data_IF_061927014673
#
_entry.id   IF_061927014673
#
_cell.length_a   1.000
_cell.length_b   1.000
_cell.length_c   1.000
_cell.angle_alpha   90.00
_cell.angle_beta   90.00
_cell.angle_gamma   90.00
#
_symmetry.space_group_name_H-M   'P 1'
#
loop_
_entity.id
_entity.type
_entity.pdbx_description
1 polymer ?
#
# COMPACT_ATOMS: atom_id res chain seq x y z
N UNK A 1 44.47 -71.45 -5.37
CA UNK A 1 43.42 -70.73 -4.85
C UNK A 1 41.74 -71.00 -4.79
N UNK A 2 41.52 -72.13 -4.97
CA UNK A 2 40.08 -72.72 -4.68
C UNK A 2 39.98 -72.81 -2.93
N UNK A 3 40.98 -73.40 -1.89
CA UNK A 3 40.27 -73.26 -0.36
C UNK A 3 40.33 -71.81 -0.09
N UNK A 4 40.28 -70.66 -0.21
CA UNK A 4 39.93 -69.23 -0.12
C UNK A 4 39.07 -68.80 -0.29
N UNK A 5 38.12 -69.05 -1.37
CA UNK A 5 36.87 -68.55 -1.65
C UNK A 5 35.89 -69.53 -0.55
N UNK A 6 36.15 -70.50 -0.07
CA UNK A 6 34.96 -71.54 0.38
C UNK A 6 34.77 -70.62 1.92
N UNK A 7 36.06 -70.75 2.56
CA UNK A 7 35.58 -69.21 3.74
C UNK A 7 35.16 -67.81 3.42
N UNK A 8 35.10 -67.56 2.29
CA UNK A 8 34.57 -66.11 1.97
C UNK A 8 32.97 -66.54 1.58
N UNK A 9 32.46 -67.30 1.06
CA UNK A 9 31.53 -67.97 0.98
C UNK A 9 30.59 -68.46 2.23
N UNK A 10 31.55 -68.66 2.87
CA UNK A 10 30.67 -69.11 4.25
C UNK A 10 30.57 -67.92 5.45
N UNK A 11 31.75 -66.86 5.13
CA UNK A 11 31.64 -66.03 5.96
C UNK A 11 30.17 -64.60 5.44
N UNK A 12 29.83 -64.64 4.18
CA UNK A 12 28.79 -63.81 3.41
C UNK A 12 27.57 -64.55 3.73
N UNK A 13 27.23 -65.85 3.82
CA UNK A 13 26.23 -66.29 4.54
C UNK A 13 25.58 -66.61 5.85
N UNK A 14 26.63 -65.73 6.78
CA UNK A 14 26.58 -65.20 8.17
C UNK A 14 25.74 -63.93 8.49
N UNK A 15 25.75 -63.30 7.23
CA UNK A 15 25.52 -61.49 7.20
C UNK A 15 23.65 -61.57 7.03
N UNK A 16 23.40 -62.76 6.42
CA UNK A 16 21.71 -63.00 6.09
C UNK A 16 20.95 -63.19 6.85
N UNK A 17 21.37 -63.20 8.08
CA UNK A 17 20.58 -64.01 9.36
C UNK A 17 20.48 -62.81 10.46
N UNK A 18 20.83 -61.36 9.78
CA UNK A 18 20.12 -60.52 10.87
C UNK A 18 18.32 -60.05 10.48
N UNK A 19 18.03 -61.21 10.81
CA UNK A 19 16.48 -60.83 10.97
C UNK A 19 16.12 -59.54 11.69
N UNK A 20 16.31 -58.71 11.11
CA UNK A 20 15.04 -57.28 12.03
C UNK A 20 13.94 -58.16 13.03
N UNK A 21 14.85 -57.23 14.54
CA UNK A 21 13.76 -57.86 15.68
C UNK A 21 12.20 -56.97 14.55
N UNK A 22 11.11 -57.31 15.61
CA UNK A 22 10.05 -56.60 15.21
C UNK A 22 9.87 -55.48 14.96
N UNK A 23 9.57 -55.18 13.76
CA UNK A 23 9.24 -53.78 13.41
C UNK A 23 7.62 -53.43 14.64
N UNK A 24 7.66 -52.96 15.44
CA UNK A 24 6.85 -52.81 16.55
C UNK A 24 5.65 -52.02 16.25
N UNK A 25 4.71 -52.51 15.63
CA UNK A 25 3.80 -52.00 14.83
C UNK A 25 2.76 -51.31 15.83
N UNK A 26 3.10 -50.31 15.17
CA UNK A 26 2.87 -48.84 15.85
C UNK A 26 1.08 -48.22 15.57
N UNK A 27 1.09 -49.04 15.02
CA UNK A 27 -0.65 -49.16 14.21
C UNK A 27 -1.57 -49.42 15.82
N UNK A 28 -2.56 -47.93 15.69
CA UNK A 28 -3.50 -48.27 17.13
C UNK A 28 -4.57 -49.39 16.69
N UNK A 29 -4.65 -50.43 17.64
CA UNK A 29 -5.23 -51.28 16.98
C UNK A 29 -6.69 -51.06 16.47
N UNK A 30 -6.56 -51.74 15.09
CA UNK A 30 -7.91 -51.38 14.26
C UNK A 30 -8.98 -52.73 14.56
N UNK A 31 -10.12 -51.63 14.74
CA UNK A 31 -11.44 -52.17 14.76
C UNK A 31 -12.13 -52.14 13.66
N UNK A 32 -12.96 -53.15 13.42
CA UNK A 32 -14.43 -53.14 12.22
C UNK A 32 -15.36 -51.86 12.67
N UNK A 33 -15.54 -51.62 13.72
CA UNK A 33 -16.83 -50.80 13.98
C UNK A 33 -17.08 -49.42 13.51
N UNK A 34 -17.79 -48.81 12.94
CA UNK A 34 -17.82 -47.66 12.44
C UNK A 34 -18.09 -46.60 13.71
N UNK A 35 -17.76 -45.65 13.78
CA UNK A 35 -17.94 -44.75 14.69
C UNK A 35 -19.69 -43.80 14.57
N UNK A 36 -20.79 -43.63 15.87
CA UNK A 36 -21.71 -43.20 16.03
C UNK A 36 -21.55 -41.70 14.86
N UNK A 37 -23.16 -41.20 14.57
CA UNK A 37 -23.04 -40.27 13.38
C UNK A 37 -23.05 -38.97 14.42
N UNK A 38 -23.03 -38.07 13.63
CA UNK A 38 -23.30 -36.83 14.34
C UNK A 38 -24.47 -36.54 13.94
N UNK A 39 -25.01 -35.99 15.40
CA UNK A 39 -26.13 -34.97 16.14
C UNK A 39 -26.22 -33.79 16.19
N UNK A 40 -27.27 -33.09 16.24
CA UNK A 40 -28.27 -31.62 16.38
C UNK A 40 -27.15 -31.01 15.28
N UNK A 41 -27.36 -30.77 14.35
CA UNK A 41 -26.19 -30.54 12.84
C UNK A 41 -27.24 -29.12 12.86
N UNK A 42 -26.29 -27.81 12.66
CA UNK A 42 -27.05 -26.70 12.75
C UNK A 42 -26.03 -25.74 11.61
N UNK A 43 -26.77 -25.35 10.38
CA UNK A 43 -26.24 -24.84 9.20
C UNK A 43 -26.31 -23.33 9.56
N UNK A 44 -25.23 -22.93 9.60
CA UNK A 44 -24.72 -20.91 9.51
C UNK A 44 -24.23 -20.54 7.76
N UNK A 45 -25.20 -19.81 7.40
CA UNK A 45 -24.52 -19.53 6.24
C UNK A 45 -23.82 -18.21 5.76
N UNK A 46 -22.81 -18.28 5.21
CA UNK A 46 -21.46 -17.45 5.19
C UNK A 46 -21.10 -16.84 4.18
N UNK A 47 -20.51 -15.89 3.35
CA UNK A 47 -20.27 -15.11 1.85
C UNK A 47 -19.13 -16.31 1.38
N UNK A 48 -20.25 -17.17 0.32
CA UNK A 48 -19.16 -18.00 -0.57
C UNK A 48 -18.89 -18.99 0.49
N UNK A 49 -20.00 -19.62 1.22
CA UNK A 49 -19.51 -20.51 2.15
C UNK A 49 -20.83 -21.31 3.18
N UNK A 50 -20.09 -22.08 3.98
CA UNK A 50 -21.58 -22.15 5.49
C UNK A 50 -20.51 -23.12 6.34
N UNK A 51 -21.45 -22.37 7.44
CA UNK A 51 -20.69 -23.15 9.01
C UNK A 51 -21.07 -24.13 9.37
N UNK A 52 -20.44 -25.35 9.67
CA UNK A 52 -22.05 -26.80 9.83
C UNK A 52 -21.35 -26.93 11.48
N UNK A 53 -21.90 -26.93 12.16
CA UNK A 53 -21.52 -27.16 13.93
C UNK A 53 -22.54 -28.59 14.23
N UNK A 54 -22.01 -29.38 14.71
CA UNK A 54 -22.71 -30.35 15.40
C UNK A 54 -22.41 -31.01 16.54
N UNK A 55 -22.95 -31.96 16.72
CA UNK A 55 -22.92 -32.50 18.22
C UNK A 55 -21.96 -33.90 17.89
N UNK A 56 -21.03 -33.81 18.28
CA UNK A 56 -19.92 -35.50 18.14
C UNK A 56 -20.05 -36.72 18.83
N UNK A 57 -20.62 -37.98 18.17
CA UNK A 57 -20.18 -39.32 19.09
C UNK A 57 -19.57 -39.31 20.40
N UNK A 58 -20.06 -40.08 21.23
CA UNK A 58 -19.15 -40.72 22.28
C UNK A 58 -17.55 -41.81 22.04
N UNK A 59 -17.78 -42.03 20.64
CA UNK A 59 -16.70 -42.96 20.89
C UNK A 59 -15.24 -42.58 20.94
N UNK A 60 -14.60 -43.58 21.67
CA UNK A 60 -12.85 -43.23 22.27
C UNK A 60 -12.12 -42.84 20.77
N UNK A 61 -12.04 -43.38 19.96
CA UNK A 61 -11.18 -43.87 18.86
C UNK A 61 -11.73 -42.86 17.91
N UNK A 62 -13.06 -41.80 17.71
CA UNK A 62 -13.24 -40.84 16.72
C UNK A 62 -11.97 -40.66 16.54
N UNK A 63 -12.03 -39.80 15.20
CA UNK A 63 -10.59 -39.65 14.24
C UNK A 63 -10.90 -38.00 14.20
N UNK A 64 -12.48 -37.59 14.05
CA UNK A 64 -13.27 -36.53 12.96
C UNK A 64 -14.46 -36.46 12.42
N UNK A 65 -14.60 -35.61 11.70
CA UNK A 65 -15.92 -35.35 10.80
C UNK A 65 -15.74 -35.36 9.15
N UNK A 66 -15.64 -35.79 8.08
CA UNK A 66 -15.42 -35.73 6.72
C UNK A 66 -17.11 -35.02 6.37
N UNK A 67 -16.85 -34.09 5.97
CA UNK A 67 -17.87 -33.96 5.34
C UNK A 67 -17.73 -33.60 3.55
N UNK A 68 -18.62 -34.12 2.64
CA UNK A 68 -17.92 -34.68 1.31
C UNK A 68 -19.15 -33.46 0.65
N UNK A 69 -18.67 -32.47 -0.65
CA UNK A 69 -19.90 -31.88 -1.00
C UNK A 69 -19.34 -31.30 -2.40
N UNK A 70 -19.77 -30.96 -3.14
CA UNK A 70 -19.37 -30.79 -4.81
C UNK A 70 -19.80 -28.56 -4.69
N UNK A 71 -18.47 -27.70 -5.48
CA UNK A 71 -18.61 -26.72 -5.28
C UNK A 71 -19.34 -26.25 -7.40
N UNK A 72 -19.36 -27.50 -7.85
CA UNK A 72 -20.00 -27.04 -8.96
C UNK A 72 -21.62 -27.84 -8.91
N UNK A 73 -22.63 -27.29 -9.43
CA UNK A 73 -24.26 -27.22 -9.67
C UNK A 73 -24.69 -28.99 -10.09
N UNK A 74 -23.33 -29.49 -10.72
CA UNK A 74 -23.29 -30.77 -11.20
C UNK A 74 -23.16 -31.91 -10.16
N UNK A 75 -22.74 -31.76 -9.50
CA UNK A 75 -22.33 -32.63 -8.45
C UNK A 75 -20.66 -33.26 -9.03
N UNK A 76 -19.97 -32.85 -9.99
CA UNK A 76 -19.08 -34.14 -10.93
C UNK A 76 -17.73 -33.80 -9.75
N UNK A 77 -17.88 -32.58 -8.98
CA UNK A 77 -16.49 -32.96 -7.95
C UNK A 77 -16.26 -33.00 -6.86
N UNK A 78 -16.21 -34.02 -6.38
CA UNK A 78 -16.69 -33.92 -5.27
C UNK A 78 -15.21 -33.94 -3.84
N UNK A 79 -15.47 -32.91 -3.05
CA UNK A 79 -14.48 -32.52 -2.52
C UNK A 79 -14.58 -32.75 -1.12
N UNK A 80 -13.59 -33.16 -0.05
CA UNK A 80 -13.89 -33.85 1.13
C UNK A 80 -12.99 -32.39 1.99
N UNK A 81 -13.72 -31.88 3.13
CA UNK A 81 -13.37 -31.18 4.17
C UNK A 81 -13.06 -32.10 5.42
N UNK A 82 -12.49 -31.69 6.15
CA UNK A 82 -11.88 -32.67 7.70
C UNK A 82 -12.14 -31.55 8.49
N UNK A 83 -13.31 -32.31 9.92
CA UNK A 83 -12.66 -31.58 11.39
C UNK A 83 -12.28 -32.65 12.32
N UNK A 84 -11.36 -31.93 12.80
CA UNK A 84 -10.66 -33.53 13.79
C UNK A 84 -11.64 -33.18 15.10
N UNK A 85 -11.68 -34.48 16.26
CA UNK A 85 -12.92 -34.82 17.10
C UNK A 85 -12.57 -34.14 18.24
N UNK A 86 -12.07 -33.23 18.00
CA UNK A 86 -11.56 -31.55 19.00
C UNK A 86 -12.34 -30.51 18.76
N UNK A 87 -12.98 -30.61 17.48
CA UNK A 87 -13.84 -29.85 16.83
C UNK A 87 -14.85 -29.92 16.54
N UNK A 88 -15.89 -29.20 17.09
CA UNK A 88 -17.35 -29.30 16.54
C UNK A 88 -18.10 -28.26 15.35
N UNK A 89 -17.10 -28.56 14.40
CA UNK A 89 -17.41 -27.01 13.39
C UNK A 89 -16.69 -27.24 12.18
N UNK A 90 -17.59 -27.89 10.90
CA UNK A 90 -16.92 -27.56 9.69
C UNK A 90 -16.92 -26.42 8.88
N UNK A 91 -16.32 -25.66 8.40
CA UNK A 91 -16.04 -24.52 7.57
C UNK A 91 -16.15 -25.37 6.32
N UNK A 92 -17.16 -24.75 5.07
CA UNK A 92 -17.26 -24.58 3.76
C UNK A 92 -16.76 -23.74 3.16
N UNK A 93 -16.05 -23.42 2.06
CA UNK A 93 -15.66 -22.10 1.59
C UNK A 93 -15.43 -22.31 0.10
N UNK A 94 -16.02 -21.51 -0.89
CA UNK A 94 -15.34 -21.43 -2.35
C UNK A 94 -16.92 -21.43 -3.12
N UNK A 95 -18.17 -21.61 -2.70
CA UNK A 95 -18.63 -21.51 -3.52
C UNK A 95 -19.18 -20.19 -4.15
N UNK A 96 -19.65 -20.58 -5.61
CA UNK A 96 -19.57 -19.00 -6.38
C UNK A 96 -20.92 -18.25 -6.54
N UNK A 97 -21.59 -18.81 -5.85
CA UNK A 97 -23.55 -18.59 -6.21
C UNK A 97 -24.37 -18.79 -4.65
N UNK A 98 -25.13 -18.43 -4.74
CA UNK A 98 -26.28 -18.54 -3.88
C UNK A 98 -27.00 -19.46 -3.75
N UNK A 99 -26.65 -20.38 -4.67
CA UNK A 99 -27.69 -22.09 -4.58
C UNK A 99 -27.77 -23.05 -3.50
N UNK A 100 -29.13 -24.08 -3.78
CA UNK A 100 -28.59 -24.83 -2.27
C UNK A 100 -27.72 -25.94 -3.21
N UNK A 101 -26.68 -26.63 -1.81
CA UNK A 101 -25.82 -27.29 -2.23
C UNK A 101 -26.27 -28.59 -1.11
N UNK A 102 -26.07 -29.97 -1.28
CA UNK A 102 -26.31 -30.86 -0.54
C UNK A 102 -24.84 -31.02 0.04
N UNK A 103 -24.84 -31.42 1.32
CA UNK A 103 -23.14 -31.81 1.89
C UNK A 103 -23.41 -33.39 2.93
N UNK A 104 -22.35 -34.08 2.61
CA UNK A 104 -23.03 -35.16 3.53
C UNK A 104 -21.36 -35.24 4.29
N UNK A 105 -21.95 -35.42 5.60
CA UNK A 105 -21.44 -35.99 7.01
C UNK A 105 -21.15 -37.62 6.99
N UNK A 106 -19.97 -37.60 7.63
CA UNK A 106 -19.53 -38.99 7.94
C UNK A 106 -18.61 -38.54 8.84
N UNK A 107 -18.59 -39.25 10.28
CA UNK A 107 -17.50 -39.86 10.97
C UNK A 107 -16.52 -40.69 11.07
N UNK A 108 -15.60 -40.77 11.34
CA UNK A 108 -14.45 -41.31 10.73
C UNK A 108 -14.01 -41.51 12.77
N UNK A 109 -13.40 -43.04 12.14
CA UNK A 109 -12.31 -43.71 13.29
C UNK A 109 -10.89 -43.23 13.44
N UNK A 110 -10.42 -43.92 14.17
CA UNK A 110 -8.86 -44.14 13.55
C UNK A 110 -8.46 -45.05 12.75
N UNK A 111 -9.32 -45.92 12.97
CA UNK A 111 -9.18 -47.49 11.93
C UNK A 111 -9.59 -47.06 10.64
N UNK A 112 -10.22 -45.94 10.39
CA UNK A 112 -10.59 -45.25 8.96
C UNK A 112 -12.31 -46.32 9.01
N UNK A 113 -12.80 -46.62 9.90
CA UNK A 113 -14.27 -46.88 9.40
C UNK A 113 -15.39 -45.35 9.07
N UNK A 114 -16.31 -45.66 8.50
CA UNK A 114 -17.12 -44.28 7.96
C UNK A 114 -18.79 -44.93 8.80
N UNK A 115 -19.01 -43.74 9.41
CA UNK A 115 -20.41 -44.04 9.68
C UNK A 115 -21.25 -43.86 9.10
N UNK A 116 -22.90 -44.03 9.09
CA UNK A 116 -24.31 -43.67 7.89
C UNK A 116 -24.06 -42.21 7.55
N UNK A 117 -24.28 -42.10 6.81
CA UNK A 117 -24.27 -40.68 5.71
C UNK A 117 -25.40 -39.99 6.93
N UNK A 118 -24.89 -38.44 6.91
CA UNK A 118 -25.73 -37.21 7.82
C UNK A 118 -25.94 -36.14 6.61
N UNK A 119 -27.15 -36.09 5.73
CA UNK A 119 -27.24 -35.07 4.73
C UNK A 119 -27.75 -33.74 5.19
N UNK A 120 -26.97 -32.73 4.91
CA UNK A 120 -27.44 -31.23 5.10
C UNK A 120 -27.86 -30.57 3.69
N UNK A 121 -28.30 -29.90 4.05
CA UNK A 121 -28.42 -28.87 3.06
C UNK A 121 -27.71 -27.09 3.29
N UNK A 122 -27.15 -26.87 2.58
CA UNK A 122 -26.14 -25.18 2.48
C UNK A 122 -26.78 -24.33 1.78
N UNK A 123 -27.43 -23.40 1.99
CA UNK A 123 -27.24 -22.46 1.10
C UNK A 123 -26.51 -21.12 1.33
N UNK A 124 -25.20 -20.80 0.64
CA UNK A 124 -24.29 -19.89 0.65
C UNK A 124 -24.60 -18.69 0.45
N UNK A 125 -24.09 -17.72 0.94
CA UNK A 125 -24.58 -15.89 1.20
C UNK A 125 -23.68 -15.45 -0.32
N UNK A 126 -24.21 -14.53 -1.18
CA UNK A 126 -23.26 -13.77 -2.13
C UNK A 126 -21.89 -13.89 -1.84
N UNK A 127 -21.02 -14.39 -3.25
CA UNK A 127 -19.90 -14.81 -3.04
C UNK A 127 -18.74 -13.43 -3.09
N UNK A 128 -17.61 -13.48 -1.70
CA UNK A 128 -17.12 -12.16 -1.61
C UNK A 128 -16.19 -11.64 -2.94
N UNK A 129 -15.84 -12.20 -4.08
CA UNK A 129 -15.14 -11.81 -4.90
C UNK A 129 -16.32 -10.77 -5.75
N UNK A 130 -18.01 -11.41 -5.94
CA UNK A 130 -18.55 -10.47 -6.30
C UNK A 130 -18.99 -8.86 -5.65
N UNK A 131 -19.08 -9.16 -4.51
CA UNK A 131 -19.32 -7.70 -3.57
C UNK A 131 -17.78 -7.29 -3.50
N UNK A 132 -16.54 -7.57 -3.49
CA UNK A 132 -15.75 -6.91 -3.70
C UNK A 132 -15.78 -6.26 -5.12
N UNK A 133 -15.88 -6.90 -6.51
CA UNK A 133 -16.32 -6.22 -7.69
C UNK A 133 -17.37 -4.95 -7.57
N UNK A 134 -18.22 -5.26 -6.80
CA UNK A 134 -19.16 -4.04 -7.00
C UNK A 134 -18.73 -3.27 -6.46
N UNK A 135 -17.65 -2.83 -5.30
CA UNK A 135 -17.07 -1.77 -4.61
C UNK A 135 -16.17 -1.23 -5.63
N UNK A 136 -15.88 -1.63 -6.83
CA UNK A 136 -14.54 -1.66 -7.48
C UNK A 136 -14.99 0.43 -8.14
N UNK A 137 -13.67 0.80 -8.18
CA UNK A 137 -13.78 2.02 -8.66
C UNK A 137 -12.62 2.12 -9.51
N UNK A 138 -13.26 2.31 -10.43
CA UNK A 138 -11.60 2.85 -11.49
C UNK A 138 -12.03 4.16 -11.81
N UNK A 139 -10.52 5.29 -11.87
CA UNK A 139 -10.42 6.30 -12.07
C UNK A 139 -8.85 6.74 -13.06
N UNK A 140 -9.09 7.51 -13.60
CA UNK A 140 -7.83 8.10 -15.05
C UNK A 140 -6.43 9.28 -13.76
N UNK A 141 -5.71 8.72 -14.26
CA UNK A 141 -4.98 9.28 -13.44
C UNK A 141 -3.53 9.41 -14.23
N UNK A 142 -2.49 10.32 -13.74
CA UNK A 142 -1.31 10.53 -14.85
C UNK A 142 -0.57 9.41 -15.57
N UNK A 143 -0.28 8.92 -16.40
CA UNK A 143 0.49 7.97 -17.30
C UNK A 143 -0.83 6.44 -17.10
N UNK A 144 -1.74 6.87 -16.44
CA UNK A 144 -2.63 5.56 -16.26
C UNK A 144 -3.46 5.38 -15.11
N UNK A 145 -4.18 4.60 -14.77
CA UNK A 145 -5.22 4.12 -14.32
C UNK A 145 -4.88 4.11 -12.67
N UNK A 146 -6.04 4.44 -11.82
CA UNK A 146 -6.29 3.96 -10.49
C UNK A 146 -7.37 3.29 -9.84
N UNK A 147 -7.50 2.37 -8.70
CA UNK A 147 -8.23 1.79 -8.51
C UNK A 147 -8.68 2.01 -7.31
N UNK A 148 -9.51 1.53 -6.76
CA UNK A 148 -9.87 1.35 -5.58
C UNK A 148 -10.57 0.25 -5.05
N UNK A 149 -11.30 -0.59 -3.87
CA UNK A 149 -11.98 -1.41 -3.36
C UNK A 149 -12.11 -1.67 -2.03
N UNK A 150 -13.13 -2.34 -1.48
CA UNK A 150 -13.20 -2.75 -0.45
C UNK A 150 -13.26 -4.41 -0.38
N UNK A 151 -12.20 -4.86 1.03
CA UNK A 151 -12.41 -6.33 1.11
C UNK A 151 -12.51 -6.62 2.33
N UNK A 152 -13.64 -6.21 3.20
CA UNK A 152 -14.04 -6.36 4.69
C UNK A 152 -13.70 -7.74 5.02
N UNK A 153 -13.47 -8.74 4.22
CA UNK A 153 -13.54 -10.36 4.64
C UNK A 153 -12.00 -10.51 4.64
N UNK A 154 -11.21 -9.84 4.22
CA UNK A 154 -9.61 -10.34 3.86
C UNK A 154 -9.64 -11.68 2.97
N UNK A 155 -10.22 -11.48 1.33
CA UNK A 155 -10.32 -12.34 0.88
C UNK A 155 -9.12 -12.35 -0.13
N UNK A 156 -8.23 -13.58 -0.57
CA UNK A 156 -8.11 -13.52 -1.75
C UNK A 156 -7.89 -13.28 -2.97
N UNK A 157 -7.71 -12.06 -3.75
CA UNK A 157 -7.63 -11.99 -4.92
C UNK A 157 -7.16 -11.88 -5.61
N UNK A 158 -7.58 -12.11 -6.99
CA UNK A 158 -6.46 -11.13 -8.07
C UNK A 158 -7.63 -10.59 -9.03
N UNK A 159 -6.87 -9.40 -9.25
CA UNK A 159 -7.85 -8.58 -10.17
C UNK A 159 -6.71 -8.16 -12.00
N UNK A 160 -7.69 -8.52 -12.82
CA UNK A 160 -6.72 -8.88 -13.70
C UNK A 160 -7.23 -7.81 -14.98
N UNK A 161 -5.89 -6.75 -15.48
CA UNK A 161 -6.53 -5.92 -16.02
C UNK A 161 -6.37 -6.12 -17.58
N UNK A 162 -7.21 -5.52 -18.54
CA UNK A 162 -7.16 -6.06 -19.92
C UNK A 162 -7.47 -4.34 -20.72
N UNK A 163 -6.59 -4.45 -22.07
CA UNK A 163 -7.19 -3.57 -22.75
C UNK A 163 -6.63 -3.79 -23.84
N UNK A 164 -6.93 -3.22 -24.81
CA UNK A 164 -6.92 -3.29 -26.52
C UNK A 164 -4.97 -3.48 -27.38
N UNK A 165 -5.18 -4.49 -27.79
CA UNK A 165 -3.35 -3.82 -28.49
C UNK A 165 -3.50 -3.81 -29.66
N UNK A 166 -2.48 -3.66 -30.04
CA UNK A 166 -2.57 -3.17 -31.64
C UNK A 166 -3.50 -3.47 -32.94
N UNK A 167 -4.12 -4.98 -32.59
CA UNK A 167 -4.63 -5.27 -33.46
C UNK A 167 -5.99 -5.37 -33.01
N UNK A 168 -6.67 -4.53 -32.13
CA UNK A 168 -7.92 -4.24 -31.74
C UNK A 168 -8.81 -5.62 -30.43
N UNK A 169 -7.60 -6.33 -30.20
CA UNK A 169 -8.23 -7.75 -29.12
C UNK A 169 -7.28 -7.03 -27.73
N UNK A 170 -8.85 -7.83 -26.61
CA UNK A 170 -8.23 -6.98 -25.69
C UNK A 170 -7.20 -8.50 -25.20
N UNK A 171 -6.06 -7.97 -24.22
CA UNK A 171 -5.07 -8.48 -24.38
C UNK A 171 -4.70 -8.10 -22.89
N UNK A 172 -4.03 -9.24 -21.67
CA UNK A 172 -4.02 -9.04 -20.45
C UNK A 172 -3.01 -8.05 -20.36
N UNK A 173 -3.40 -6.84 -19.82
CA UNK A 173 -2.00 -6.00 -19.07
C UNK A 173 -1.44 -6.31 -18.17
N UNK A 174 -2.15 -6.73 -16.65
CA UNK A 174 -1.60 -7.02 -15.45
C UNK A 174 -2.15 -7.64 -14.93
N UNK A 175 -1.86 -8.29 -13.66
CA UNK A 175 -2.31 -9.14 -12.71
C UNK A 175 -1.99 -8.47 -11.08
N UNK A 176 -3.15 -7.75 -10.30
CA UNK A 176 -2.80 -7.25 -9.21
C UNK A 176 -3.18 -8.28 -8.13
N UNK A 177 -2.65 -8.88 -7.43
CA UNK A 177 -2.88 -10.00 -6.07
C UNK A 177 -3.13 -8.79 -4.73
N UNK A 178 -4.28 -9.45 -3.62
CA UNK A 178 -4.49 -8.65 -2.34
C UNK A 178 -5.30 -9.50 -1.91
N UNK A 179 -5.17 -9.22 -0.69
CA UNK A 179 -6.34 -9.83 0.77
C UNK A 179 -6.39 -8.61 1.60
N UNK A 180 -5.86 -7.50 1.17
CA UNK A 180 -5.97 -6.27 2.55
C UNK A 180 -7.38 -6.24 2.46
N UNK A 181 -7.96 -5.38 3.76
CA UNK A 181 -8.73 -4.93 4.00
C UNK A 181 -9.73 -3.81 3.15
N UNK A 182 -8.84 -3.13 2.90
CA UNK A 182 -9.18 -1.95 1.68
C UNK A 182 -8.31 -1.90 0.51
N UNK A 183 -8.28 -1.88 -0.27
CA UNK A 183 -7.25 -2.47 -1.48
C UNK A 183 -7.62 -1.01 -2.56
N UNK A 184 -5.74 -0.66 -3.20
CA UNK A 184 -5.50 0.84 -3.92
C UNK A 184 -4.50 0.52 -4.40
N UNK A 185 -4.53 0.80 -5.61
CA UNK A 185 -3.33 0.11 -6.63
C UNK A 185 -3.60 1.28 -8.27
N UNK A 186 -2.16 1.52 -8.53
CA UNK A 186 -2.31 2.31 -9.23
C UNK A 186 -1.33 1.78 -10.52
N UNK A 187 -1.65 1.83 -12.05
CA UNK A 187 -1.27 1.26 -13.43
C UNK A 187 -0.87 2.06 -14.03
N UNK A 188 0.28 2.01 -14.77
CA UNK A 188 0.87 3.39 -15.19
C UNK A 188 1.50 2.42 -16.33
N UNK A 189 2.03 3.30 -17.37
CA UNK A 189 2.32 3.07 -19.35
C UNK A 189 1.23 2.86 -20.21
N UNK A 190 0.14 3.87 -19.57
CA UNK A 190 -0.99 3.96 -20.65
C UNK A 190 -0.97 5.59 -21.14
N UNK A 191 -1.35 5.72 -22.50
CA UNK A 191 -0.94 7.20 -23.50
C UNK A 191 -2.40 7.55 -23.29
N UNK A 192 -2.42 9.28 -22.78
CA UNK A 192 -3.25 10.13 -23.19
C UNK A 192 -4.70 9.93 -24.03
N UNK A 193 -4.83 8.91 -24.19
CA UNK A 193 -5.67 8.59 -24.99
C UNK A 193 -7.41 8.05 -24.73
N UNK A 194 -8.32 7.90 -25.70
CA UNK A 194 -9.42 7.49 -24.95
C UNK A 194 -9.59 6.05 -25.28
N UNK A 195 -9.18 4.80 -24.29
CA UNK A 195 -9.14 3.61 -24.54
C UNK A 195 -9.87 2.87 -23.86
N UNK A 196 -10.33 1.76 -24.08
CA UNK A 196 -11.51 0.58 -23.30
C UNK A 196 -10.45 -0.72 -22.31
N UNK A 197 -10.81 -0.54 -21.19
CA UNK A 197 -10.60 -1.25 -20.26
C UNK A 197 -11.92 -2.25 -19.67
N UNK A 198 -10.81 -3.10 -19.18
CA UNK A 198 -11.84 -4.52 -18.79
C UNK A 198 -11.06 -5.01 -17.78
N UNK A 199 -11.88 -5.09 -16.18
CA UNK A 199 -11.49 -5.65 -15.14
C UNK A 199 -12.36 -6.90 -14.98
N UNK A 200 -11.01 -7.59 -14.04
CA UNK A 200 -11.89 -9.45 -14.01
C UNK A 200 -11.76 -9.09 -12.52
N UNK A 201 -12.57 -10.02 -11.68
CA UNK A 201 -11.85 -10.37 -10.54
C UNK A 201 -12.12 -11.79 -10.33
N UNK A 202 -10.80 -12.48 -9.73
CA UNK A 202 -11.00 -13.88 -9.34
C UNK A 202 -10.70 -13.95 -7.66
N UNK A 203 -11.15 -15.20 -7.35
CA UNK A 203 -10.68 -15.43 -5.84
C UNK A 203 -9.64 -16.66 -6.11
N UNK A 204 -9.39 -17.33 -4.91
CA UNK A 204 -8.37 -18.27 -5.22
C UNK A 204 -9.19 -19.86 -5.58
N UNK A 205 -10.26 -19.68 -5.66
CA UNK A 205 -11.05 -20.89 -6.53
C UNK A 205 -11.35 -20.97 -7.97
N UNK A 206 -10.72 -19.91 -8.72
CA UNK A 206 -11.46 -19.55 -10.08
C UNK A 206 -13.24 -19.01 -9.83
N UNK A 207 -13.41 -18.59 -8.77
CA UNK A 207 -14.80 -18.04 -8.88
C UNK A 207 -14.64 -17.00 -9.89
N UNK A 208 -15.18 -16.16 -10.54
CA UNK A 208 -15.36 -14.67 -11.18
C UNK A 208 -16.34 -14.37 -11.09
N UNK A 209 -16.15 -13.44 -10.95
CA UNK A 209 -17.21 -11.36 -10.61
C UNK A 209 -17.48 -11.49 -12.10
N UNK A 210 -18.68 -10.66 -12.40
CA UNK A 210 -18.93 -10.13 -13.65
C UNK A 210 -18.03 -9.17 -13.91
N UNK A 211 -17.61 -8.89 -15.11
CA UNK A 211 -16.31 -8.17 -15.21
C UNK A 211 -16.98 -6.66 -15.71
N UNK A 212 -15.88 -5.61 -14.67
CA UNK A 212 -16.38 -3.98 -15.18
C UNK A 212 -15.68 -3.70 -16.56
N UNK A 213 -16.39 -3.43 -17.27
CA UNK A 213 -15.82 -2.49 -19.15
C UNK A 213 -16.20 -1.00 -18.67
N UNK A 214 -14.71 0.16 -18.73
CA UNK A 214 -15.00 1.06 -18.64
C UNK A 214 -13.91 1.91 -19.76
N UNK A 215 -14.32 2.84 -20.61
CA UNK A 215 -14.00 3.72 -21.57
C UNK A 215 -13.15 4.86 -20.53
N UNK A 216 -11.75 5.31 -19.99
CA UNK A 216 -10.97 5.48 -19.51
C UNK A 216 -9.98 6.59 -20.71
N UNK A 217 -10.11 7.76 -20.15
CA UNK A 217 -8.75 8.56 -20.70
C UNK A 217 -7.75 8.95 -19.71
N UNK A 218 -6.12 8.03 -19.40
CA UNK A 218 -5.42 8.70 -18.65
C UNK A 218 -5.31 10.17 -19.09
N UNK A 219 -4.33 10.76 -18.05
CA UNK A 219 -4.36 12.46 -18.04
C UNK A 219 -2.89 11.90 -18.38
N UNK A 220 -2.50 13.33 -19.64
CA UNK A 220 -0.90 13.60 -20.19
C UNK A 220 -0.83 14.13 -18.52
N UNK A 221 0.92 13.86 -18.64
CA UNK A 221 1.70 14.07 -17.90
C UNK A 221 3.05 15.37 -18.68
N UNK A 222 2.92 16.06 -18.01
CA UNK A 222 4.30 17.22 -18.32
C UNK A 222 4.73 17.82 -17.43
N UNK A 223 5.83 18.61 -17.09
CA UNK A 223 6.62 19.17 -16.45
C UNK A 223 5.77 20.50 -15.92
N UNK A 224 5.69 20.58 -15.18
CA UNK A 224 5.06 21.79 -14.21
C UNK A 224 6.45 22.66 -14.87
N UNK A 225 6.83 23.75 -14.74
CA UNK A 225 8.06 24.83 -15.30
C UNK A 225 8.13 25.56 -13.99
N UNK A 226 9.13 25.78 -13.49
CA UNK A 226 9.09 27.02 -12.23
C UNK A 226 9.60 28.56 -13.14
N UNK A 227 10.39 28.23 -14.36
CA UNK A 227 10.56 29.65 -15.24
C UNK A 227 10.06 29.45 -16.45
N UNK A 228 9.23 30.76 -17.11
CA UNK A 228 8.83 31.05 -18.67
C UNK A 228 10.47 30.85 -19.49
N UNK A 229 9.96 30.76 -20.63
CA UNK A 229 10.93 30.79 -21.90
C UNK A 229 11.98 31.40 -21.79
N UNK A 230 11.96 32.41 -21.23
CA UNK A 230 12.76 33.80 -21.03
C UNK A 230 13.75 33.80 -19.51
N UNK A 231 13.32 32.83 -18.90
CA UNK A 231 13.91 32.37 -17.37
C UNK A 231 13.43 33.21 -16.40
N UNK A 232 12.55 34.05 -17.06
CA UNK A 232 11.56 34.74 -15.78
C UNK A 232 11.36 33.55 -14.70
N UNK A 233 11.25 33.82 -13.43
CA UNK A 233 10.63 33.00 -12.75
C UNK A 233 8.70 33.16 -12.45
N UNK A 234 8.30 31.87 -12.23
CA UNK A 234 7.35 31.89 -12.10
C UNK A 234 6.82 31.60 -10.63
N UNK A 235 7.40 30.61 -10.30
CA UNK A 235 6.86 30.53 -8.86
C UNK A 235 8.20 31.39 -7.78
N UNK A 236 7.47 30.95 -6.70
CA UNK A 236 7.65 31.98 -5.44
C UNK A 236 7.68 30.90 -4.47
N UNK A 237 8.89 31.32 -3.53
CA UNK A 237 8.11 30.86 -1.85
C UNK A 237 7.38 31.77 -1.78
N UNK A 238 6.13 31.55 -0.75
CA UNK A 238 5.07 32.48 -0.75
C UNK A 238 5.57 33.41 0.34
N UNK A 239 5.23 34.70 0.69
CA UNK A 239 5.87 35.63 1.23
C UNK A 239 7.11 36.16 0.99
N UNK A 240 7.75 35.53 -0.21
CA UNK A 240 9.24 36.48 -0.70
C UNK A 240 9.21 36.58 -2.08
N UNK A 241 9.58 37.63 -2.22
CA UNK A 241 9.83 38.36 -3.35
C UNK A 241 11.29 38.32 -3.75
N UNK A 242 11.70 36.75 -4.09
CA UNK A 242 13.22 37.00 -4.38
C UNK A 242 13.16 36.37 -2.82
N UNK A 243 14.77 37.34 -2.96
CA UNK A 243 15.62 37.79 -1.76
C UNK A 243 14.79 38.64 -0.30
N UNK A 244 13.68 39.20 -0.84
CA UNK A 244 13.13 40.20 -0.08
C UNK A 244 11.98 39.58 0.39
N UNK A 245 11.82 38.92 1.71
CA UNK A 245 10.42 39.18 2.45
C UNK A 245 9.57 40.34 2.77
N UNK A 246 8.15 39.94 1.95
CA UNK A 246 7.22 41.02 2.95
C UNK A 246 6.43 40.92 4.05
N UNK A 247 7.26 39.37 5.19
CA UNK A 247 6.59 39.68 6.06
C UNK A 247 5.64 38.73 6.34
N UNK A 248 5.09 38.31 5.61
CA UNK A 248 3.71 37.70 5.53
C UNK A 248 3.61 36.57 5.79
N UNK A 249 4.87 35.52 5.40
CA UNK A 249 5.53 34.55 5.84
C UNK A 249 5.69 33.93 7.77
N UNK A 250 5.94 34.78 8.22
CA UNK A 250 6.34 35.32 9.77
C UNK A 250 4.76 35.31 10.58
N UNK A 251 3.88 34.98 9.62
CA UNK A 251 2.12 34.52 10.32
C UNK A 251 1.81 33.09 10.08
N UNK A 252 2.35 32.91 8.99
CA UNK A 252 1.73 31.70 8.95
C UNK A 252 3.09 30.29 9.94
N UNK A 253 4.22 30.65 10.00
CA UNK A 253 4.97 29.40 10.66
C UNK A 253 6.18 29.34 9.03
N UNK A 254 6.02 30.22 8.08
CA UNK A 254 6.84 29.77 7.50
C UNK A 254 8.31 29.80 7.40
N UNK A 255 9.12 29.04 7.23
CA UNK A 255 10.55 29.20 7.20
C UNK A 255 11.30 31.03 6.66
N UNK A 256 12.03 31.05 7.77
CA UNK A 256 12.12 32.53 7.68
C UNK A 256 13.91 32.89 7.16
N UNK A 257 14.77 32.48 7.74
CA UNK A 257 16.38 32.68 7.88
C UNK A 257 16.53 32.08 6.08
N UNK A 258 15.77 32.66 5.20
CA UNK A 258 16.23 32.23 3.90
C UNK A 258 17.99 32.80 3.78
N UNK A 259 18.89 32.10 3.69
CA UNK A 259 20.34 32.36 3.31
C UNK A 259 20.56 33.22 1.76
N UNK A 260 21.56 34.11 1.67
CA UNK A 260 21.49 35.42 0.56
C UNK A 260 22.00 34.73 -0.60
N UNK A 261 21.55 34.71 -1.27
CA UNK A 261 21.76 33.97 -2.78
C UNK A 261 21.26 32.35 -2.80
N UNK A 262 20.97 31.94 -1.71
CA UNK A 262 20.33 30.70 -1.84
C UNK A 262 19.05 30.40 -2.01
N UNK A 263 17.75 31.17 -2.89
CA UNK A 263 16.44 31.26 -3.40
C UNK A 263 16.34 30.28 -4.11
N UNK A 264 14.25 30.13 -4.13
CA UNK A 264 13.91 28.86 -5.06
C UNK A 264 14.06 29.09 -6.68
N UNK A 265 14.85 30.16 -6.96
CA UNK A 265 15.34 30.71 -8.24
C UNK A 265 16.59 28.98 -8.93
N UNK A 266 17.08 28.93 -7.24
CA UNK A 266 18.40 27.72 -7.34
C UNK A 266 17.84 26.50 -7.53
N UNK A 267 16.65 26.14 -7.19
CA UNK A 267 15.93 24.59 -7.02
C UNK A 267 15.42 24.62 -8.41
N UNK A 268 15.25 25.58 -9.63
CA UNK A 268 14.36 25.18 -10.92
C UNK A 268 15.23 26.07 -11.70
N UNK A 269 16.65 25.76 -11.63
CA UNK A 269 17.78 26.13 -12.43
C UNK A 269 18.51 25.12 -13.38
N UNK A 270 17.82 24.05 -13.55
CA UNK A 270 18.20 22.71 -14.07
C UNK A 270 19.38 22.05 -13.49
N UNK A 271 20.09 22.30 -12.41
CA UNK A 271 21.57 21.75 -11.75
C UNK A 271 21.28 21.51 -11.13
N UNK A 272 21.25 19.91 -11.39
CA UNK A 272 20.82 18.41 -10.25
C UNK A 272 22.24 18.63 -9.28
N UNK A 273 22.12 17.86 -7.89
CA UNK A 273 22.72 17.76 -7.07
C UNK A 273 24.04 18.65 -7.03
N UNK A 274 23.74 20.18 -7.28
CA UNK A 274 24.60 21.21 -6.82
C UNK A 274 24.82 21.19 -5.66
N UNK A 275 26.52 21.58 -5.24
CA UNK A 275 26.95 21.50 -4.03
C UNK A 275 27.22 23.71 -3.89
N UNK A 276 26.76 24.28 -4.52
CA UNK A 276 27.04 25.85 -4.99
C UNK A 276 26.32 26.29 -5.83
N UNK A 277 24.69 25.72 -5.92
CA UNK A 277 24.08 26.46 -6.15
C UNK A 277 22.48 25.78 -5.51
N UNK A 278 22.05 25.91 -4.41
CA UNK A 278 20.82 25.76 -4.19
C UNK A 278 20.03 26.68 -3.19
N UNK A 279 18.29 26.10 -2.86
CA UNK A 279 17.45 27.26 -2.07
C UNK A 279 17.56 26.45 -1.06
N UNK A 280 17.91 27.48 0.13
CA UNK A 280 18.25 26.89 1.52
C UNK A 280 17.52 28.25 2.56
N UNK A 281 16.56 27.97 3.32
CA UNK A 281 16.73 28.36 4.65
C UNK A 281 16.97 27.00 6.00
N UNK A 282 17.64 28.23 6.48
CA UNK A 282 18.31 27.55 7.80
C UNK A 282 17.47 27.70 8.63
N UNK A 283 17.82 26.70 9.78
CA UNK A 283 17.17 26.65 11.55
C UNK A 283 15.83 27.64 11.67
N UNK A 284 14.69 26.48 11.50
CA UNK A 284 13.26 26.85 12.06
C UNK A 284 13.85 27.76 13.37
N UNK A 285 13.10 28.33 14.30
CA UNK A 285 13.30 28.74 15.45
C UNK A 285 12.30 29.95 16.12
N UNK A 286 11.40 29.80 17.22
CA UNK A 286 10.36 30.28 17.92
C UNK A 286 10.63 31.64 18.02
N UNK A 287 11.89 32.21 17.96
CA UNK A 287 12.30 33.87 18.26
C UNK A 287 11.73 34.51 16.71
N UNK A 288 12.29 33.94 15.99
CA UNK A 288 12.03 34.59 14.42
C UNK A 288 10.63 34.70 14.70
N UNK A 289 9.81 34.35 14.68
CA UNK A 289 7.91 34.35 15.12
C UNK A 289 7.43 34.67 16.20
N UNK A 290 8.19 35.06 17.50
CA UNK A 290 7.31 35.68 18.61
C UNK A 290 8.78 35.79 19.08
N UNK A 291 8.65 37.62 19.09
CA UNK A 291 10.05 37.97 19.78
C UNK A 291 9.93 37.71 21.26
N UNK A 292 11.10 37.46 21.24
CA UNK A 292 11.66 37.25 22.98
C UNK A 292 11.21 35.62 23.28
N UNK A 293 11.48 34.56 22.52
CA UNK A 293 11.27 33.57 22.73
C UNK A 293 12.80 32.47 22.53
N UNK A 294 12.84 31.50 23.11
CA UNK A 294 14.42 31.06 22.66
C UNK A 294 14.45 29.64 22.24
N UNK A 295 12.98 28.71 22.07
CA UNK A 295 13.57 27.90 21.47
C UNK A 295 13.76 27.80 19.59
N UNK A 296 14.28 26.45 19.66
CA UNK A 296 15.30 26.40 18.29
C UNK A 296 14.71 24.66 18.16
N UNK A 297 15.40 24.41 16.79
CA UNK A 297 14.78 23.30 16.08
C UNK A 297 13.01 22.91 16.47
N UNK A 298 12.78 24.08 15.92
CA UNK A 298 10.92 23.83 15.79
C UNK A 298 10.65 22.67 14.76
N UNK A 299 10.19 22.03 14.98
CA UNK A 299 9.36 20.49 13.98
C UNK A 299 8.02 20.67 14.39
N UNK A 300 7.09 20.61 13.54
CA UNK A 300 7.25 20.89 11.83
C UNK A 300 7.84 22.28 11.68
N UNK A 301 8.27 21.77 10.71
CA UNK A 301 8.73 23.41 9.85
C UNK A 301 7.93 23.63 8.61
N UNK A 302 7.74 24.31 8.08
CA UNK A 302 6.94 25.06 6.91
C UNK A 302 7.32 26.06 5.71
N UNK A 303 7.11 25.17 4.53
CA UNK A 303 7.43 26.05 3.36
C UNK A 303 6.36 26.48 2.39
N UNK A 304 5.54 27.43 1.70
CA UNK A 304 4.88 27.02 0.82
C UNK A 304 5.40 28.17 -0.38
N UNK A 305 5.25 27.33 -1.25
CA UNK A 305 5.19 27.79 -3.34
C UNK A 305 3.81 28.19 -3.96
N UNK A 306 3.69 29.01 -3.89
CA UNK A 306 3.35 29.71 -5.46
C UNK A 306 3.49 29.40 -6.08
N UNK A 307 2.72 28.22 -7.52
CA UNK A 307 3.35 28.00 -8.22
C UNK A 307 2.78 28.57 -9.75
N UNK A 308 2.42 30.04 -9.45
CA UNK A 308 2.30 30.90 -10.30
C UNK A 308 0.95 30.85 -11.12
N UNK A 309 0.84 29.55 -10.98
CA UNK A 309 -0.75 29.37 -12.47
C UNK A 309 -0.97 27.69 -11.35
N UNK A 310 -2.70 27.33 -11.61
CA UNK A 310 -3.13 26.21 -11.22
C UNK A 310 -2.61 25.27 -11.76
N UNK A 311 -2.03 23.79 -11.40
CA UNK A 311 -1.80 22.71 -12.05
C UNK A 311 -2.26 21.47 -11.24
N UNK A 312 -3.19 20.11 -12.02
CA UNK A 312 -2.70 18.94 -11.63
C UNK A 312 -1.25 18.39 -11.20
N UNK A 313 -1.15 17.79 -10.28
CA UNK A 313 0.11 17.06 -9.75
C UNK A 313 0.20 15.70 -10.01
N UNK A 314 1.08 15.26 -10.43
CA UNK A 314 1.34 13.63 -10.60
C UNK A 314 1.97 13.11 -9.49
N UNK A 315 3.79 13.52 -9.70
CA UNK A 315 4.69 13.51 -9.12
C UNK A 315 5.84 14.75 -8.92
N UNK A 316 6.41 14.84 -7.81
CA UNK A 316 8.11 15.60 -8.07
C UNK A 316 8.57 14.96 -7.04
N UNK A 317 9.86 15.73 -7.50
CA UNK A 317 11.54 15.38 -7.43
C UNK A 317 12.04 16.46 -7.02
N UNK A 318 12.58 15.98 -5.86
CA UNK A 318 13.56 16.64 -4.97
C UNK A 318 15.51 16.11 -5.38
N UNK A 319 16.15 17.16 -5.48
CA UNK A 319 17.52 16.52 -5.38
C UNK A 319 17.48 17.26 -3.85
N UNK A 320 19.07 17.08 -3.31
CA UNK A 320 19.49 17.52 -1.96
C UNK A 320 20.77 18.05 -3.07
N UNK A 321 21.20 19.18 -2.06
CA UNK A 321 22.58 19.45 -1.98
C UNK A 321 23.97 18.88 -1.69
N UNK A 322 24.74 18.34 -2.92
CA UNK A 322 25.66 17.91 -2.92
C UNK A 322 26.63 18.24 -2.14
N UNK A 323 27.23 17.50 -1.44
CA UNK A 323 28.09 17.41 -0.16
C UNK A 323 28.77 16.35 0.01
N UNK A 324 30.00 16.47 0.92
CA UNK A 324 30.84 16.02 1.13
C UNK A 324 30.57 15.29 2.70
N UNK A 325 30.67 14.48 3.69
CA UNK A 325 29.78 13.17 2.98
C UNK A 325 28.73 13.11 2.33
N UNK A 326 28.34 12.40 1.40
CA UNK A 326 26.54 12.44 0.73
C UNK A 326 26.00 12.12 1.89
N UNK A 327 24.84 12.66 1.53
CA UNK A 327 23.85 12.17 2.68
C UNK A 327 24.00 13.40 3.79
N UNK A 328 25.04 14.10 4.00
CA UNK A 328 25.13 15.12 5.08
C UNK A 328 24.39 16.49 4.94
N UNK A 329 24.30 16.89 3.94
CA UNK A 329 23.26 18.09 3.49
C UNK A 329 21.65 17.35 4.20
N UNK A 330 20.83 18.52 4.78
CA UNK A 330 19.45 18.76 4.93
C UNK A 330 18.69 17.59 4.49
N UNK A 331 18.35 16.93 4.28
CA UNK A 331 17.24 16.37 3.37
C UNK A 331 15.84 15.68 4.27
N UNK A 332 14.73 16.21 4.15
CA UNK A 332 13.33 16.03 4.73
C UNK A 332 13.51 14.27 4.69
N UNK A 333 12.88 14.01 5.92
CA UNK A 333 12.70 12.26 6.51
C UNK A 333 11.07 11.69 5.94
N UNK A 334 10.25 12.78 6.80
CA UNK A 334 9.08 12.57 7.00
C UNK A 334 8.29 13.81 6.70
N UNK A 335 7.09 13.93 5.83
CA UNK A 335 6.54 15.15 5.82
C UNK A 335 5.10 15.20 4.77
N UNK A 336 4.61 15.91 5.07
CA UNK A 336 3.26 15.97 4.03
C UNK A 336 3.51 17.20 3.31
N UNK A 337 2.72 17.04 1.74
CA UNK A 337 2.47 18.16 0.55
C UNK A 337 0.73 18.15 1.04
N UNK A 338 0.65 19.68 0.40
CA UNK A 338 -0.86 19.98 0.78
C UNK A 338 -1.17 21.65 -0.79
N UNK A 339 -1.91 20.98 -1.09
CA UNK A 339 -3.01 22.22 -2.15
C UNK A 339 -3.93 23.05 -1.40
N UNK A 340 -3.69 24.24 -2.25
CA UNK A 340 -5.23 24.66 -2.40
C UNK A 340 -4.92 25.94 -2.65
N UNK A 341 -6.02 26.41 -3.91
CA UNK A 341 -5.84 27.57 -4.47
C UNK A 341 -6.52 28.48 -3.70
N UNK A 342 -7.05 28.79 -2.32
CA UNK A 342 -8.02 29.95 -1.69
C UNK A 342 -6.99 29.58 -0.25
N UNK A 343 -5.72 30.05 -0.20
CA UNK A 343 -4.99 30.69 1.21
C UNK A 343 -6.12 31.43 1.95
N UNK A 344 -6.79 31.20 3.09
CA UNK A 344 -7.15 31.98 3.87
C UNK A 344 -6.19 33.51 4.34
N UNK A 345 -6.70 34.37 3.99
CA UNK A 345 -5.91 35.58 4.64
C UNK A 345 -6.03 35.70 5.70
N UNK A 346 -4.56 36.54 5.99
CA UNK A 346 -4.33 37.02 7.44
C UNK A 346 -5.31 37.03 8.19
N UNK A 347 -5.87 38.60 7.41
CA UNK A 347 -6.71 39.54 8.32
C UNK A 347 -7.97 38.52 8.63
N UNK A 348 -8.38 37.01 8.00
CA UNK A 348 -9.65 36.79 8.25
C UNK A 348 -9.52 35.43 9.36
N UNK A 349 -8.12 35.37 9.97
CA UNK A 349 -8.06 34.78 10.67
C UNK A 349 -7.97 35.50 12.39
N UNK A 350 -8.83 35.12 12.98
CA UNK A 350 -9.19 35.54 14.72
C UNK A 350 -9.14 37.03 14.05
N UNK A 351 -8.58 37.77 14.88
CA UNK A 351 -8.53 39.39 14.48
C UNK A 351 -7.22 39.90 13.78
N UNK A 352 -6.67 39.08 12.79
CA UNK A 352 -6.05 39.31 12.37
C UNK A 352 -4.17 39.84 12.81
N UNK A 353 -4.27 39.32 13.95
CA UNK A 353 -2.50 39.34 14.75
C UNK A 353 -1.62 38.25 14.38
N UNK A 354 -0.92 38.42 14.73
CA UNK A 354 0.45 37.26 14.92
C UNK A 354 0.37 36.09 15.32
N UNK A 355 -0.72 36.22 16.48
CA UNK A 355 -0.73 35.33 17.42
C UNK A 355 -1.96 34.26 17.17
N UNK A 356 -2.91 34.98 16.78
CA UNK A 356 -4.23 34.00 15.79
C UNK A 356 -3.64 33.48 14.94
N UNK A 357 -2.32 33.94 13.88
CA UNK A 357 -2.45 33.59 13.21
C UNK A 357 -1.57 32.15 12.93
N UNK A 358 -0.50 32.17 13.82
CA UNK A 358 0.52 31.21 13.95
C UNK A 358 -0.49 30.24 15.10
N UNK A 359 -1.46 30.10 15.88
CA UNK A 359 -2.28 29.35 16.17
C UNK A 359 -3.20 28.63 15.11
N UNK A 360 -3.47 29.18 14.20
CA UNK A 360 -4.63 28.62 12.72
C UNK A 360 -3.46 27.83 11.63
N UNK A 361 -2.10 28.61 11.54
CA UNK A 361 -1.30 27.76 10.59
C UNK A 361 0.04 27.08 10.65
N UNK A 362 0.06 26.66 12.67
CA UNK A 362 0.87 25.67 13.00
C UNK A 362 0.35 24.69 13.78
N UNK A 363 1.06 23.55 14.09
CA UNK A 363 0.59 22.79 15.09
C UNK A 363 1.69 22.72 16.25
N UNK A 364 2.38 23.84 16.34
CA UNK A 364 3.48 24.11 17.29
C UNK A 364 2.38 24.21 18.77
N UNK A 365 3.16 23.74 19.98
CA UNK A 365 2.23 23.57 21.12
C UNK A 365 2.78 25.11 21.90
N UNK A 366 3.98 25.94 21.49
CA UNK A 366 4.20 26.79 22.19
C UNK A 366 3.79 28.31 22.24
N UNK A 367 2.87 28.14 20.30
CA UNK A 367 1.86 29.95 20.20
C UNK A 367 0.06 28.74 20.48
N UNK A 368 -0.02 27.73 20.89
CA UNK A 368 -1.32 27.58 20.77
C UNK A 368 -1.61 26.76 19.63
N UNK A 369 -0.75 26.44 18.99
CA UNK A 369 -0.95 25.32 17.34
C UNK A 369 -1.85 24.45 17.00
N UNK A 370 -3.00 24.71 15.91
CA UNK A 370 -3.97 24.12 16.14
C UNK A 370 -4.21 23.25 14.74
N UNK A 371 -3.26 23.78 14.20
CA UNK A 371 -3.07 22.94 12.69
C UNK A 371 -4.58 22.99 12.12
N UNK A 372 -5.32 24.10 12.10
CA UNK A 372 -6.59 24.32 11.38
C UNK A 372 -6.79 24.34 10.14
N UNK A 373 -5.79 24.87 9.59
CA UNK A 373 -4.85 24.97 8.38
C UNK A 373 -5.32 24.24 7.14
N UNK A 374 -5.14 22.84 8.08
CA UNK A 374 -5.49 21.70 7.36
C UNK A 374 -6.94 21.77 6.62
N UNK A 375 -7.92 22.17 7.68
CA UNK A 375 -9.34 21.73 6.86
C UNK A 375 -9.57 22.56 5.65
N UNK A 376 -8.94 23.93 5.21
CA UNK A 376 -9.06 24.12 4.17
C UNK A 376 -8.01 24.09 2.92
N UNK A 377 -7.30 23.21 2.94
CA UNK A 377 -6.20 22.99 2.36
C UNK A 377 -6.71 20.98 1.87
N UNK A 378 -5.98 20.95 1.01
CA UNK A 378 -6.33 19.37 0.45
C UNK A 378 -4.53 18.62 0.64
N UNK A 379 -4.95 17.65 1.21
CA UNK A 379 -3.78 16.63 1.23
C UNK A 379 -3.70 16.19 0.16
N UNK A 380 -2.11 16.17 -0.55
CA UNK A 380 -1.58 15.43 -1.99
C UNK A 380 -0.69 14.22 -1.62
N UNK A 381 -0.03 14.45 -0.52
CA UNK A 381 0.99 13.26 -0.46
C UNK A 381 1.27 12.89 1.06
N UNK A 382 1.29 11.93 1.57
CA UNK A 382 3.04 11.06 2.95
C UNK A 382 3.67 10.87 2.22
N UNK A 383 4.97 11.82 2.64
CA UNK A 383 6.07 11.47 1.89
C UNK A 383 6.94 11.12 2.99
N UNK A 384 7.53 9.62 2.49
CA UNK A 384 8.81 9.39 3.87
C UNK A 384 9.58 8.52 2.72
N UNK A 385 10.86 9.02 3.37
CA UNK A 385 12.27 8.96 2.32
C UNK A 385 13.13 7.82 3.43
N UNK A 386 13.37 6.74 2.92
CA UNK A 386 14.42 5.58 2.94
C UNK A 386 15.10 5.29 2.12
N UNK A 387 16.32 5.07 2.56
CA UNK A 387 17.58 4.73 2.21
C UNK A 387 16.86 2.61 1.40
N UNK A 388 17.59 2.33 0.18
CA UNK A 388 17.20 1.45 0.10
C UNK A 388 18.16 0.20 1.05
N UNK A 389 19.10 0.40 1.55
CA UNK A 389 19.99 -0.22 2.04
C UNK A 389 19.49 -0.03 3.36
N UNK A 390 18.60 1.28 4.07
CA UNK A 390 18.05 1.47 5.25
C UNK A 390 19.12 2.01 5.85
N UNK A 391 20.18 2.48 5.51
CA UNK A 391 21.06 3.07 5.89
C UNK A 391 20.31 4.98 6.77
N UNK A 392 21.26 4.84 7.72
CA UNK A 392 20.82 6.55 8.34
C UNK A 392 21.89 7.53 8.80
N UNK A 393 23.04 7.18 8.40
CA UNK A 393 24.64 7.89 8.53
C UNK A 393 24.84 8.09 7.18
N UNK A 394 25.47 9.31 6.71
CA UNK A 394 26.82 9.02 5.33
C UNK A 394 27.57 7.87 5.66
N UNK A 395 28.22 7.19 6.44
CA UNK A 395 28.92 6.38 6.74
C UNK A 395 29.04 5.22 5.94
N UNK A 396 27.30 4.50 6.00
CA UNK A 396 26.99 3.37 6.17
C UNK A 396 26.34 3.24 4.64
N UNK A 397 26.91 4.38 4.03
CA UNK A 397 25.66 4.67 2.84
C UNK A 397 26.55 3.12 1.52
N UNK A 398 25.57 2.34 1.27
CA UNK A 398 26.04 1.58 -0.19
C UNK A 398 26.27 2.10 -1.25
N UNK A 399 26.40 1.32 -2.33
CA UNK A 399 26.51 2.12 -3.72
C UNK A 399 25.24 2.39 -4.32
N UNK A 400 23.68 1.36 -3.87
CA UNK A 400 22.96 1.80 -4.08
C UNK A 400 22.29 2.82 -3.47
N UNK A 401 22.61 3.25 -2.13
CA UNK A 401 22.07 4.51 -1.24
C UNK A 401 22.76 5.78 -2.36
N UNK A 402 23.75 5.21 -2.98
CA UNK A 402 24.18 6.57 -3.54
C UNK A 402 23.60 6.79 -5.00
N UNK A 403 23.30 6.02 -5.36
CA UNK A 403 22.89 5.93 -7.16
C UNK A 403 21.40 6.66 -6.41
N UNK A 404 20.78 6.11 -5.51
CA UNK A 404 19.15 6.78 -5.31
C UNK A 404 19.33 8.01 -4.97
N UNK A 405 20.28 8.23 -4.27
CA UNK A 405 20.17 9.77 -3.52
C UNK A 405 20.90 10.66 -4.99
N UNK A 406 21.47 10.31 -5.72
CA UNK A 406 22.08 11.13 -6.72
C UNK A 406 21.10 11.08 -8.08
N UNK A 407 19.98 10.32 -8.30
CA UNK A 407 18.82 10.20 -8.92
C UNK A 407 17.74 11.17 -8.66
N UNK A 408 18.05 11.80 -7.17
CA UNK A 408 16.52 12.67 -6.92
C UNK A 408 15.68 11.69 -6.45
N UNK A 409 15.16 12.11 -5.42
CA UNK A 409 13.74 11.57 -4.01
C UNK A 409 12.84 11.92 -4.94
N UNK A 410 12.15 10.91 -5.76
CA UNK A 410 10.59 10.90 -6.24
C UNK A 410 9.74 10.43 -5.50
N UNK A 411 8.35 11.57 -5.04
CA UNK A 411 7.28 10.95 -4.28
C UNK A 411 6.19 10.93 -5.23
N UNK A 412 5.10 10.20 -5.32
CA UNK A 412 4.19 10.40 -5.62
C UNK A 412 3.33 11.11 -5.72
N UNK A 413 1.95 11.94 -6.22
CA UNK A 413 0.60 12.08 -5.45
C UNK A 413 -0.08 11.52 -5.06
N UNK A 414 -1.02 11.49 -4.27
CA UNK A 414 -2.30 10.23 -4.33
C UNK A 414 -3.24 10.42 -5.18
N UNK A 415 -3.14 9.33 -5.79
CA UNK A 415 -3.60 9.17 -7.07
C UNK A 415 -5.68 9.72 -6.94
N UNK A 416 -5.99 9.92 -6.00
CA UNK A 416 -7.36 10.11 -6.11
C UNK A 416 -7.05 11.79 -5.90
N UNK A 417 -6.13 12.47 -5.91
CA UNK A 417 -5.95 14.21 -5.84
C UNK A 417 -5.67 14.29 -7.06
N UNK A 418 -5.31 13.80 -7.98
CA UNK A 418 -4.39 13.94 -9.34
C UNK A 418 -5.27 14.42 -10.33
N UNK A 419 -7.02 14.52 -10.13
CA UNK A 419 -7.65 15.38 -10.83
C UNK A 419 -7.93 16.54 -10.54
N UNK A 420 -7.43 16.63 -9.23
CA UNK A 420 -7.85 18.35 -8.94
C UNK A 420 -6.48 19.28 -8.96
N UNK A 421 -6.53 20.38 -9.18
CA UNK A 421 -5.60 21.53 -9.59
C UNK A 421 -5.57 22.48 -8.14
N UNK A 422 -3.96 22.73 -8.03
CA UNK A 422 -3.83 23.78 -7.26
C UNK A 422 -2.70 24.43 -7.55
N UNK A 423 -3.04 26.05 -7.13
CA UNK A 423 -1.94 26.93 -6.89
C UNK A 423 -0.92 27.01 -6.55
N UNK A 424 -0.63 26.81 -4.97
CA UNK A 424 -0.21 26.86 -3.89
C UNK A 424 -0.23 25.43 -3.23
N UNK A 425 1.11 25.41 -3.42
CA UNK A 425 2.05 24.25 -2.94
C UNK A 425 2.39 24.30 -1.50
N UNK A 426 1.90 23.62 0.11
CA UNK A 426 2.57 23.78 1.25
C UNK A 426 3.13 22.25 1.50
N UNK A 427 4.29 22.27 2.35
CA UNK A 427 5.47 21.53 2.73
C UNK A 427 5.51 21.54 3.82
N UNK A 428 4.82 20.45 5.09
CA UNK A 428 4.90 20.30 6.32
C UNK A 428 5.54 19.34 6.89
N UNK A 429 7.14 19.87 7.38
CA UNK A 429 8.30 19.01 7.70
C UNK A 429 8.74 18.65 8.84
N UNK A 430 8.40 16.95 9.36
CA UNK A 430 7.90 16.52 10.39
C UNK A 430 9.38 16.69 10.79
N UNK A 431 10.48 15.68 10.23
CA UNK A 431 12.04 15.57 10.34
C UNK A 431 12.60 15.61 9.34
N UNK A 432 14.21 15.32 9.71
CA UNK A 432 15.28 15.29 8.67
C UNK A 432 16.26 14.59 8.97
N UNK A 433 16.92 14.12 7.77
CA UNK A 433 18.06 13.53 8.40
C UNK A 433 19.12 13.78 9.19
N UNK A 434 19.44 15.06 9.42
CA UNK A 434 20.15 15.63 10.48
C UNK A 434 19.72 16.09 12.14
N UNK A 435 17.93 16.07 11.88
CA UNK A 435 17.45 16.29 13.05
C UNK A 435 17.15 18.21 12.88
N UNK A 436 17.82 18.41 12.41
CA UNK A 436 17.56 20.13 12.03
C UNK A 436 16.16 20.47 11.45
N UNK A 437 15.62 21.45 11.56
CA UNK A 437 14.60 22.04 10.74
C UNK A 437 15.09 22.98 9.41
N UNK A 438 15.79 22.87 8.70
CA UNK A 438 16.48 23.93 7.19
C UNK A 438 15.64 22.56 6.30
N UNK A 439 16.27 22.91 4.97
CA UNK A 439 16.40 22.56 3.68
C UNK A 439 16.89 23.05 2.90
N UNK A 440 18.14 22.28 2.30
CA UNK A 440 18.70 22.37 1.38
C UNK A 440 18.71 21.33 0.05
N UNK A 441 18.03 22.33 -1.21
CA UNK A 441 17.45 21.54 -2.30
C UNK A 441 18.39 22.53 -3.21
N UNK A 442 18.53 21.18 -4.25
CA UNK A 442 19.65 21.92 -5.06
C UNK A 442 18.94 22.13 -6.64
N UNK A 443 17.43 21.26 -6.24
CA UNK A 443 16.55 21.29 -7.84
C UNK A 443 15.06 20.33 -7.33
N UNK A 444 14.33 21.17 -7.55
CA UNK A 444 12.84 20.87 -7.40
C UNK A 444 12.02 20.60 -8.91
N UNK A 445 11.46 19.96 -9.25
CA UNK A 445 10.38 19.14 -10.48
C UNK A 445 9.32 18.46 -9.99
N UNK A 446 8.39 19.45 -10.75
CA UNK A 446 6.78 18.54 -10.44
C UNK A 446 6.39 18.00 -11.86
N UNK A 447 5.62 17.20 -11.80
CA UNK A 447 4.94 16.74 -13.33
C UNK A 447 3.33 16.48 -12.69
N UNK A 448 2.84 16.88 -14.06
CA UNK A 448 1.43 17.24 -14.24
C UNK A 448 0.76 17.72 -14.76
N UNK A 449 -0.97 18.06 -15.20
CA UNK A 449 -1.32 18.97 -16.38
C UNK A 449 -1.36 20.28 -15.49
N UNK A 450 -1.60 21.52 -16.38
CA UNK A 450 -2.12 22.87 -16.26
C UNK A 450 -3.44 22.57 -16.51
N UNK A 451 -3.77 23.22 -15.69
CA UNK A 451 -5.45 23.44 -15.35
C UNK A 451 -6.11 24.81 -16.65
N UNK A 452 -6.46 24.61 -17.48
CA UNK A 452 -7.28 25.36 -18.52
C UNK A 452 -7.93 26.09 -17.81
#
# INVERSE_FOLDING_TARGET
>A
MKRKLIYILFGTALFVLYQCEEVKDWHDPTDNIPPGIVTNVKVENTYGGAKITYTLPSDNDLLGVKAVYALDEKGLELREAFSSAFRDTIVLEGYADTREYPVTLYTIDKSRNESAPVQVTIKPLTAPVNLIMESLKVNSTFGGIYMTWENPMRQAIAISIYRKNAEGEMALYDTYYSDAPSGRASFRGFEAVSQNFRFEMRDRWNNYAAPLDTLLTPLFETEIVGKDERGVMIWKQWGWNGNVADGSHLYRGDMNRLINGRTIDRAVDGVEMSGSAYWHCSNNVLGDFVPGESESNLFPYYFTIDMGRKASYSRFRWWMRDRSPLYSAELPLEFEVWGTNNPKALSEIGNGSKEDNLKYWTGWPQVGGTDEWKNDWVKLADCYMRLPSGATNPNDLTNEDREFIRAGIEYEIDPDKTDQSFQYIRFCVYSTNTGVPQFMISELKFWGSYAD
#
